data_IF_965871428358
#
_entry.id   IF_965871428358
#
_cell.length_a   1.000
_cell.length_b   1.000
_cell.length_c   1.000
_cell.angle_alpha   90.00
_cell.angle_beta   90.00
_cell.angle_gamma   90.00
#
_symmetry.space_group_name_H-M   'P 1'
#
loop_
_entity.id
_entity.type
_entity.pdbx_description
1 polymer ?
#
# COMPACT_ATOMS: atom_id res chain seq x y z
N UNK A 1 24.78 21.79 24.17
CA UNK A 1 23.99 20.10 24.06
C UNK A 1 23.63 19.71 23.31
N UNK A 2 24.67 18.53 22.16
CA UNK A 2 24.29 18.22 21.06
C UNK A 2 23.09 16.95 21.25
N UNK A 3 22.12 16.87 20.79
CA UNK A 3 21.01 15.84 20.91
C UNK A 3 21.75 14.11 20.03
N UNK A 4 21.83 13.50 21.39
CA UNK A 4 22.13 12.29 20.73
C UNK A 4 21.47 11.51 19.72
N UNK A 5 21.83 10.65 18.95
CA UNK A 5 21.00 9.87 17.77
C UNK A 5 20.28 8.72 18.65
N UNK A 6 19.10 9.62 18.08
CA UNK A 6 18.14 7.80 18.47
C UNK A 6 18.33 6.49 17.77
N UNK A 7 18.20 6.08 18.40
CA UNK A 7 18.56 4.53 18.48
C UNK A 7 17.69 4.16 17.45
N UNK A 8 18.24 3.58 16.36
CA UNK A 8 17.20 2.70 15.12
C UNK A 8 16.62 1.56 15.98
N UNK A 9 15.37 1.74 16.48
CA UNK A 9 14.80 0.13 17.54
C UNK A 9 14.60 -0.31 15.75
N UNK A 10 15.16 -1.84 15.63
CA UNK A 10 15.76 -3.02 15.13
C UNK A 10 14.54 -3.66 16.09
N UNK A 11 13.15 -3.39 15.43
CA UNK A 11 11.99 -4.61 15.62
C UNK A 11 12.39 -6.23 15.67
N UNK A 12 12.74 -6.96 16.46
CA UNK A 12 12.57 -7.94 16.73
C UNK A 12 11.11 -8.72 15.84
N UNK A 13 11.47 -9.41 14.70
CA UNK A 13 10.04 -9.90 14.43
C UNK A 13 9.61 -10.92 15.63
N UNK A 14 8.50 -10.44 16.05
CA UNK A 14 8.15 -10.98 17.39
C UNK A 14 6.75 -11.82 16.80
N UNK A 15 6.57 -12.86 17.46
CA UNK A 15 5.13 -13.48 17.29
C UNK A 15 3.82 -12.49 16.57
N UNK A 16 2.84 -12.60 15.93
CA UNK A 16 2.08 -11.71 15.21
C UNK A 16 0.86 -11.74 16.50
N UNK A 17 0.69 -10.82 16.49
CA UNK A 17 -0.45 -10.63 17.71
C UNK A 17 -1.77 -11.40 17.63
N UNK A 18 -2.16 -11.20 16.13
CA UNK A 18 -3.27 -12.09 15.83
C UNK A 18 -3.03 -13.03 14.54
N UNK A 19 -2.83 -14.34 14.98
CA UNK A 19 -2.72 -15.23 13.92
C UNK A 19 -3.68 -15.36 12.82
N UNK A 20 -2.80 -15.40 11.83
CA UNK A 20 -4.01 -15.49 10.17
C UNK A 20 -4.71 -16.68 10.32
N UNK A 21 -5.68 -16.84 10.12
CA UNK A 21 -6.33 -18.37 9.21
C UNK A 21 -5.73 -18.65 8.10
N UNK A 22 -5.88 -19.89 8.05
CA UNK A 22 -5.32 -20.77 7.00
C UNK A 22 -6.58 -20.27 5.72
N UNK A 23 -5.86 -20.02 4.45
CA UNK A 23 -6.44 -19.87 2.96
C UNK A 23 -7.59 -20.97 2.68
N UNK A 24 -7.64 -21.72 3.43
CA UNK A 24 -8.53 -23.28 2.83
C UNK A 24 -9.84 -22.27 4.25
N UNK A 25 -9.66 -21.96 5.00
CA UNK A 25 -11.06 -21.21 5.42
C UNK A 25 -11.81 -20.27 4.64
N UNK A 26 -11.20 -19.92 3.66
CA UNK A 26 -11.77 -18.22 3.03
C UNK A 26 -12.83 -19.01 1.82
N UNK A 27 -13.82 -18.05 2.16
CA UNK A 27 -15.35 -18.34 0.88
C UNK A 27 -15.43 -18.22 -0.04
N UNK A 28 -15.65 -19.04 -0.59
CA UNK A 28 -15.49 -19.17 -2.49
C UNK A 28 -15.90 -17.89 -2.79
N UNK A 29 -16.89 -17.16 -2.49
CA UNK A 29 -17.31 -15.71 -3.43
C UNK A 29 -16.26 -14.71 -2.72
N UNK A 30 -15.57 -14.90 -1.61
CA UNK A 30 -14.42 -14.23 -1.51
C UNK A 30 -13.11 -14.11 -2.29
N UNK A 31 -12.68 -15.51 -2.82
CA UNK A 31 -12.01 -16.30 -3.70
C UNK A 31 -12.37 -15.71 -4.76
N UNK A 32 -13.31 -15.66 -5.56
CA UNK A 32 -13.93 -15.01 -7.13
C UNK A 32 -13.66 -13.49 -6.64
N UNK A 33 -14.05 -12.87 -5.32
CA UNK A 33 -13.95 -11.58 -5.98
C UNK A 33 -12.25 -10.86 -5.95
N UNK A 34 -11.42 -11.78 -4.92
CA UNK A 34 -10.08 -11.82 -5.10
C UNK A 34 -9.65 -11.87 -6.74
N UNK A 35 -10.48 -13.11 -7.66
CA UNK A 35 -9.63 -13.44 -8.89
C UNK A 35 -10.08 -12.05 -9.70
N UNK A 36 -10.84 -11.26 -9.68
CA UNK A 36 -11.30 -10.18 -10.42
C UNK A 36 -9.69 -9.50 -10.35
N UNK A 37 -9.11 -9.41 -9.74
CA UNK A 37 -7.80 -7.90 -9.32
C UNK A 37 -6.56 -8.52 -10.73
N UNK A 38 -6.70 -7.97 -11.31
CA UNK A 38 -5.32 -8.37 -12.25
C UNK A 38 -3.96 -8.27 -11.99
N UNK A 39 -3.02 -8.71 -12.85
CA UNK A 39 -1.73 -8.76 -11.95
C UNK A 39 -1.31 -9.79 -11.12
N UNK A 40 -0.34 -10.08 -11.04
CA UNK A 40 0.21 -11.33 -10.21
C UNK A 40 0.57 -10.89 -8.79
N UNK A 41 0.67 -10.39 -8.07
CA UNK A 41 -0.23 -10.00 -6.81
C UNK A 41 -0.55 -10.43 -5.84
N UNK A 42 -1.92 -11.32 -6.74
CA UNK A 42 -2.86 -12.23 -5.77
C UNK A 42 -2.56 -13.69 -6.42
N UNK A 43 -1.58 -13.89 -6.71
CA UNK A 43 -0.90 -14.98 -7.66
C UNK A 43 0.19 -15.73 -6.75
N UNK A 44 0.57 -17.16 -6.42
CA UNK A 44 1.54 -18.10 -6.39
C UNK A 44 2.35 -17.50 -5.07
N UNK A 45 3.45 -17.69 -4.84
CA UNK A 45 4.00 -17.47 -4.02
C UNK A 45 4.20 -16.03 -3.28
N UNK A 46 4.08 -14.83 -4.20
CA UNK A 46 3.84 -13.91 -3.91
C UNK A 46 2.10 -13.48 -2.76
N UNK A 47 1.29 -14.39 -2.78
CA UNK A 47 -0.14 -14.53 -2.51
C UNK A 47 0.01 -14.08 -1.28
N UNK A 48 -0.61 -12.41 -0.30
CA UNK A 48 -0.49 -12.13 0.56
C UNK A 48 -1.47 -12.90 2.12
N UNK A 49 -1.40 -13.75 1.81
CA UNK A 49 -1.98 -15.13 2.84
C UNK A 49 -2.39 -14.59 4.13
N UNK A 50 -1.12 -13.97 4.58
CA UNK A 50 -1.02 -13.79 6.06
C UNK A 50 -1.95 -12.44 6.88
N UNK A 51 -2.09 -11.44 5.45
CA UNK A 51 -2.83 -10.29 5.90
C UNK A 51 -4.30 -10.48 5.98
N UNK A 52 -5.03 -11.00 4.61
CA UNK A 52 -5.84 -11.56 4.07
C UNK A 52 -6.46 -12.49 5.12
N UNK A 53 -5.69 -13.76 5.79
CA UNK A 53 -6.44 -14.49 6.81
C UNK A 53 -6.17 -13.93 8.05
N UNK A 54 -5.75 -12.27 8.57
CA UNK A 54 -6.32 -12.05 9.37
C UNK A 54 -6.90 -11.38 9.41
N UNK A 55 -7.21 -10.71 8.46
CA UNK A 55 -8.85 -9.67 8.06
C UNK A 55 -9.88 -11.08 7.71
N UNK A 56 -10.01 -12.02 7.82
CA UNK A 56 -10.48 -13.12 7.52
C UNK A 56 -11.29 -13.30 9.10
N UNK A 57 -10.49 -12.54 10.49
CA UNK A 57 -11.53 -13.43 11.78
C UNK A 57 -12.45 -12.27 11.80
N UNK A 58 -12.92 -11.48 10.76
CA UNK A 58 -14.46 -10.36 10.86
C UNK A 58 -14.73 -10.60 9.35
N UNK A 59 -15.98 -11.72 9.14
CA UNK A 59 -16.13 -11.98 7.74
C UNK A 59 -17.09 -10.96 7.58
N UNK A 60 -17.84 -10.69 9.01
CA UNK A 60 -18.59 -9.71 8.37
C UNK A 60 -18.42 -8.10 8.17
N UNK A 61 -17.18 -7.79 8.48
CA UNK A 61 -16.00 -6.58 7.36
C UNK A 61 -15.67 -7.09 6.45
N UNK A 62 -14.81 -8.01 6.34
CA UNK A 62 -14.06 -8.75 5.44
C UNK A 62 -15.09 -8.55 4.26
N UNK A 63 -15.77 -9.52 4.35
CA UNK A 63 -16.86 -9.19 2.53
C UNK A 63 -16.78 -8.13 2.29
N UNK A 64 -17.64 -6.81 2.78
CA UNK A 64 -18.32 -5.79 2.01
C UNK A 64 -17.10 -5.06 2.19
N UNK A 65 -15.99 -5.11 2.44
CA UNK A 65 -14.23 -4.28 2.53
C UNK A 65 -13.88 -5.11 0.98
N UNK A 66 -14.08 -6.30 0.76
CA UNK A 66 -13.51 -7.49 -0.21
C UNK A 66 -14.22 -6.20 -2.15
N UNK A 67 -15.39 -6.24 -1.62
CA UNK A 67 -16.38 -5.78 -2.40
C UNK A 67 -15.78 -4.13 -2.98
N UNK A 68 -15.82 -3.54 -1.60
CA UNK A 68 -15.16 -2.03 -2.01
C UNK A 68 -14.11 -2.31 -2.49
N UNK A 69 -12.77 -2.61 -2.10
CA UNK A 69 -11.86 -2.95 -2.80
C UNK A 69 -11.52 -3.26 -3.73
N UNK A 70 -12.00 -4.41 -4.33
CA UNK A 70 -11.99 -5.15 -5.49
C UNK A 70 -13.12 -4.19 -6.79
N UNK A 71 -13.79 -3.52 -6.32
CA UNK A 71 -14.89 -2.45 -7.04
C UNK A 71 -13.54 -1.34 -7.55
N UNK A 72 -13.31 -0.91 -5.78
CA UNK A 72 -12.64 0.08 -6.44
C UNK A 72 -11.17 0.32 -7.75
N UNK A 73 -10.73 -1.07 -7.33
CA UNK A 73 -9.42 -1.46 -8.26
C UNK A 73 -9.89 -1.97 -9.91
N UNK A 74 -10.84 -2.11 -10.42
CA UNK A 74 -11.56 -2.22 -11.83
C UNK A 74 -11.56 -0.78 -11.85
N UNK A 75 -11.85 -0.11 -11.40
CA UNK A 75 -12.53 1.68 -11.63
C UNK A 75 -11.84 2.76 -11.62
N UNK A 76 -10.62 2.45 -11.03
CA UNK A 76 -9.88 3.71 -10.06
C UNK A 76 -9.43 4.72 -11.56
N UNK A 77 -9.18 4.26 -12.90
CA UNK A 77 -8.93 5.47 -13.59
C UNK A 77 -7.11 5.64 -13.39
N UNK A 78 -6.24 4.95 -13.08
CA UNK A 78 -5.32 5.05 -12.40
C UNK A 78 -4.51 3.81 -12.95
N UNK A 79 -3.53 4.04 -13.95
CA UNK A 79 -2.22 2.55 -14.20
C UNK A 79 -1.91 2.08 -13.01
N UNK A 80 -1.54 0.56 -13.27
CA UNK A 80 -1.16 0.04 -11.86
C UNK A 80 0.24 0.32 -11.26
N UNK A 81 0.93 1.28 -12.58
CA UNK A 81 1.70 2.11 -11.83
C UNK A 81 1.83 3.20 -10.74
N UNK A 82 0.82 4.16 -11.21
CA UNK A 82 0.37 4.88 -10.34
C UNK A 82 0.43 4.46 -9.05
N UNK A 83 -0.55 3.46 -8.97
CA UNK A 83 -1.15 2.84 -8.19
C UNK A 83 -0.25 2.50 -7.02
N UNK A 84 0.99 1.42 -7.82
CA UNK A 84 1.88 1.34 -6.98
C UNK A 84 3.26 2.26 -6.17
N UNK A 85 2.68 3.23 -7.09
CA UNK A 85 3.69 4.33 -6.07
C UNK A 85 3.01 5.52 -5.13
N UNK A 86 2.19 5.42 -5.51
CA UNK A 86 0.64 5.29 -4.05
C UNK A 86 1.21 4.66 -3.27
N UNK A 87 0.52 3.35 -3.18
CA UNK A 87 0.79 2.19 -2.33
C UNK A 87 1.85 2.36 -1.71
N UNK A 88 3.46 2.23 -2.31
CA UNK A 88 5.10 2.38 -1.66
C UNK A 88 5.16 3.46 -1.04
N UNK A 89 4.25 4.95 -1.61
CA UNK A 89 4.20 5.83 -0.44
C UNK A 89 3.49 5.46 1.07
N UNK A 90 2.70 5.16 0.87
CA UNK A 90 1.60 4.99 1.98
C UNK A 90 2.12 4.09 2.77
N UNK A 91 3.04 2.73 2.34
CA UNK A 91 3.73 1.99 3.18
C UNK A 91 4.88 2.41 4.07
N UNK A 92 5.71 3.39 3.04
CA UNK A 92 6.71 4.83 3.85
C UNK A 92 5.79 5.23 5.09
N UNK A 93 4.96 6.41 4.73
CA UNK A 93 4.37 7.09 6.08
C UNK A 93 3.85 5.99 7.05
N UNK A 94 3.60 4.96 6.79
CA UNK A 94 3.09 4.37 7.89
C UNK A 94 4.36 3.25 8.37
N UNK A 95 5.17 3.14 8.04
CA UNK A 95 6.23 2.71 8.23
C UNK A 95 6.15 0.64 7.88
N UNK A 96 5.53 0.47 7.39
CA UNK A 96 4.62 -1.18 7.11
C UNK A 96 5.63 -1.86 6.15
N UNK A 97 6.30 -2.47 7.01
CA UNK A 97 7.33 -3.10 6.18
C UNK A 97 6.35 -4.25 5.15
N UNK A 98 5.24 -4.89 5.68
CA UNK A 98 4.75 -5.76 5.29
C UNK A 98 4.17 -5.02 3.81
N UNK A 99 3.39 -4.26 3.92
CA UNK A 99 2.91 -3.33 2.36
C UNK A 99 4.25 -3.02 1.41
N UNK A 100 5.93 -2.72 2.20
CA UNK A 100 6.34 -2.21 1.22
C UNK A 100 7.04 -3.39 0.53
N UNK A 101 7.32 -4.74 1.45
CA UNK A 101 7.76 -5.92 0.74
C UNK A 101 7.07 -6.75 -0.39
N UNK A 102 5.30 -6.60 -0.46
CA UNK A 102 4.79 -6.95 -1.10
C UNK A 102 4.53 -6.19 -2.26
N UNK A 103 4.61 -5.09 -2.20
CA UNK A 103 4.71 -4.46 -3.41
C UNK A 103 5.63 -4.04 -4.52
N UNK A 104 6.83 -3.95 -3.47
CA UNK A 104 7.99 -3.69 -4.35
C UNK A 104 8.88 -4.89 -5.67
N UNK A 105 8.15 -5.60 -5.52
CA UNK A 105 8.01 -6.95 -6.51
C UNK A 105 7.02 -6.26 -7.91
N UNK A 106 5.86 -6.14 -7.69
CA UNK A 106 4.79 -5.78 -7.75
C UNK A 106 5.18 -4.05 -9.12
N UNK A 107 5.35 -3.05 -8.47
CA UNK A 107 5.90 -1.75 -8.63
C UNK A 107 6.72 -2.06 -9.83
N UNK A 108 7.90 -3.00 -9.67
CA UNK A 108 8.95 -3.86 -10.70
C UNK A 108 8.35 -4.20 -11.63
N UNK A 109 7.25 -5.15 -11.99
CA UNK A 109 6.35 -5.58 -12.69
C UNK A 109 5.97 -4.33 -13.58
N UNK A 110 5.94 -3.42 -12.96
CA UNK A 110 5.21 -2.33 -14.11
C UNK A 110 6.61 -1.22 -13.86
N UNK A 111 7.66 -1.50 -13.77
CA UNK A 111 8.69 -0.26 -14.90
C UNK A 111 9.01 0.35 -13.50
N UNK A 112 8.60 0.48 -12.31
CA UNK A 112 9.11 1.24 -11.21
C UNK A 112 10.39 1.21 -11.00
N UNK A 113 11.46 1.49 -11.53
CA UNK A 113 12.95 1.46 -11.53
C UNK A 113 13.75 1.71 -9.71
N UNK A 114 15.09 1.29 -9.47
CA UNK A 114 15.51 1.24 -8.13
C UNK A 114 15.81 2.84 -7.97
N UNK A 115 16.38 3.71 -9.00
CA UNK A 115 16.24 5.29 -8.45
C UNK A 115 14.88 5.68 -7.91
N UNK A 116 13.99 5.40 -8.03
CA UNK A 116 12.17 5.41 -8.08
C UNK A 116 12.06 4.98 -6.57
N UNK A 117 12.32 3.84 -6.35
CA UNK A 117 12.04 3.52 -5.39
C UNK A 117 12.77 4.25 -4.08
N UNK A 118 14.01 4.52 -4.11
CA UNK A 118 14.92 5.20 -3.44
C UNK A 118 14.19 6.60 -2.75
N UNK A 119 13.67 7.39 -4.05
CA UNK A 119 12.90 8.62 -4.12
C UNK A 119 11.86 8.64 -3.25
N UNK A 120 10.92 7.10 -3.44
CA UNK A 120 9.38 6.82 -2.72
C UNK A 120 9.88 6.79 -1.04
N UNK A 121 11.13 6.49 -1.20
CA UNK A 121 11.45 5.83 0.78
C UNK A 121 11.83 7.44 1.07
N UNK A 122 12.97 8.12 0.30
CA UNK A 122 13.55 9.66 1.22
C UNK A 122 12.14 10.16 1.23
N UNK A 123 11.11 10.18 0.39
CA UNK A 123 10.30 11.05 -0.03
C UNK A 123 10.78 12.79 -0.35
N UNK A 124 11.91 12.56 -1.37
CA UNK A 124 12.10 13.54 -1.98
C UNK A 124 12.04 12.72 -4.07
N UNK A 125 10.93 13.29 -4.40
CA UNK A 125 10.24 12.78 -5.97
C UNK A 125 10.90 13.16 -7.10
N UNK A 126 11.95 14.59 -6.45
CA UNK A 126 12.85 15.00 -7.46
C UNK A 126 11.93 15.02 -9.58
N UNK A 127 13.03 15.18 -10.26
CA UNK A 127 12.78 15.09 -11.57
C UNK A 127 12.93 13.36 -12.08
N UNK A 128 12.86 12.57 -11.39
CA UNK A 128 12.80 10.99 -11.53
C UNK A 128 11.49 10.62 -12.07
N UNK A 129 10.34 11.09 -11.68
CA UNK A 129 9.15 11.09 -11.66
C UNK A 129 8.85 12.18 -13.06
N UNK A 130 7.81 11.13 -13.68
CA UNK A 130 6.75 12.17 -14.46
C UNK A 130 5.93 12.77 -14.06
N UNK A 131 5.81 14.21 -14.48
CA UNK A 131 4.84 15.27 -13.36
C UNK A 131 3.96 14.65 -12.74
N UNK A 132 2.56 13.62 -13.08
CA UNK A 132 1.68 13.30 -12.61
C UNK A 132 1.90 12.20 -11.90
N UNK A 133 2.88 11.58 -11.96
CA UNK A 133 2.93 10.33 -10.83
C UNK A 133 4.15 11.14 -9.49
N UNK A 134 5.25 12.41 -10.00
CA UNK A 134 5.35 13.35 -9.09
C UNK A 134 4.07 14.08 -8.20
N UNK A 135 3.13 14.20 -8.73
CA UNK A 135 1.97 14.77 -8.32
C UNK A 135 0.99 13.97 -7.30
N UNK A 136 0.98 12.94 -7.58
CA UNK A 136 0.26 11.61 -6.97
C UNK A 136 1.19 11.40 -5.48
N UNK A 137 2.39 11.72 -5.66
CA UNK A 137 3.40 11.14 -4.69
C UNK A 137 3.21 11.91 -3.30
N UNK A 138 3.13 13.30 -3.94
CA UNK A 138 2.97 14.89 -3.35
C UNK A 138 1.84 14.84 -2.83
N UNK A 139 0.21 14.65 -3.06
CA UNK A 139 -1.21 14.22 -2.58
C UNK A 139 -0.77 13.53 -1.71
N UNK A 140 -0.37 12.49 -1.81
CA UNK A 140 -0.51 11.09 -1.16
C UNK A 140 0.05 11.80 0.16
N UNK A 141 1.26 12.32 0.33
CA UNK A 141 2.21 13.05 0.86
C UNK A 141 0.81 14.26 2.29
N UNK A 142 0.29 15.26 1.49
CA UNK A 142 -0.60 15.70 2.26
C UNK A 142 -1.60 15.47 2.96
N UNK A 143 -2.73 14.29 1.78
CA UNK A 143 -3.19 13.31 2.65
C UNK A 143 -3.40 12.60 3.84
N UNK A 144 -2.31 12.49 4.12
CA UNK A 144 -1.19 11.75 5.66
C UNK A 144 -1.13 12.49 6.49
N UNK A 145 -0.07 13.60 6.30
CA UNK A 145 0.60 14.35 6.94
C UNK A 145 -0.40 15.44 7.30
N UNK A 146 -1.00 15.53 6.50
CA UNK A 146 -2.04 17.02 7.17
C UNK A 146 -3.30 17.05 7.11
N UNK A 147 -3.89 15.57 6.46
CA UNK A 147 -5.60 15.34 6.76
C UNK A 147 -6.17 16.15 5.76
N UNK A 148 -5.52 16.98 4.80
CA UNK A 148 -6.06 18.18 3.89
C UNK A 148 -5.20 17.93 2.77
N UNK A 149 -5.13 18.87 1.78
CA UNK A 149 -4.98 19.30 0.40
C UNK A 149 -4.23 20.81 0.72
N UNK A 150 -3.44 21.26 1.30
CA UNK A 150 -3.67 22.71 1.22
C UNK A 150 -3.36 23.43 -0.62
N UNK A 151 -4.22 24.61 0.09
CA UNK A 151 -4.69 25.48 -1.38
C UNK A 151 -3.50 25.34 -2.57
N UNK A 152 -2.04 25.52 -1.99
CA UNK A 152 -0.93 25.77 -3.05
C UNK A 152 -1.33 24.55 -3.50
N UNK A 153 -1.01 23.27 -2.64
CA UNK A 153 -0.51 22.57 -3.52
C UNK A 153 -1.64 21.89 -4.62
N UNK A 154 -3.27 21.89 -4.12
CA UNK A 154 -4.32 21.74 -4.52
C UNK A 154 -4.32 22.69 -5.72
N UNK A 155 -3.80 24.00 -6.03
CA UNK A 155 -4.04 24.67 -7.22
C UNK A 155 -2.88 24.44 -8.82
N UNK A 156 -2.10 23.34 -7.73
CA UNK A 156 -0.55 23.27 -8.44
C UNK A 156 -1.16 22.22 -9.18
N UNK A 157 -2.20 20.50 -8.70
CA UNK A 157 -2.34 19.88 -9.26
C UNK A 157 -3.87 19.58 -9.27
N UNK A 158 -4.37 20.47 -8.85
CA UNK A 158 -6.31 20.52 -9.18
C UNK A 158 -6.26 19.52 -10.70
N UNK A 159 -6.09 20.02 -11.88
CA UNK A 159 -6.03 19.40 -13.24
C UNK A 159 -5.22 18.17 -13.53
N UNK A 160 -4.71 17.42 -12.96
CA UNK A 160 -3.46 16.82 -13.07
C UNK A 160 -4.27 15.23 -13.02
N UNK A 161 -5.80 15.21 -12.35
CA UNK A 161 -6.72 14.23 -12.13
C UNK A 161 -7.63 14.52 -12.24
N UNK A 162 -8.94 13.62 -13.39
CA UNK A 162 -9.81 13.77 -13.47
C UNK A 162 -10.78 14.27 -11.78
N UNK A 163 -12.20 14.46 -12.10
CA UNK A 163 -12.87 14.09 -10.63
C UNK A 163 -13.22 12.83 -10.50
N UNK A 164 -13.24 11.41 -11.17
CA UNK A 164 -12.91 10.48 -10.46
C UNK A 164 -11.90 10.25 -9.68
N UNK A 165 -10.64 10.67 -10.74
CA UNK A 165 -9.13 9.82 -10.32
C UNK A 165 -8.90 10.85 -8.44
N UNK A 166 -9.16 11.53 -8.26
CA UNK A 166 -9.57 12.56 -7.50
C UNK A 166 -10.05 11.27 -6.22
N UNK A 167 -11.66 10.98 -6.50
CA UNK A 167 -12.18 9.51 -5.58
C UNK A 167 -11.11 8.78 -5.57
N UNK A 168 -10.58 8.22 -6.28
CA UNK A 168 -10.08 7.13 -6.61
C UNK A 168 -8.81 7.06 -6.03
N UNK A 169 -8.12 8.00 -5.37
CA UNK A 169 -6.94 8.62 -4.99
C UNK A 169 -7.44 8.62 -3.37
N UNK A 170 -7.84 9.15 -2.67
CA UNK A 170 -8.77 9.07 -1.44
C UNK A 170 -9.47 7.73 -1.24
N UNK A 171 -9.45 6.91 -2.00
CA UNK A 171 -10.35 5.49 -1.90
C UNK A 171 -9.07 4.60 -1.70
N UNK A 172 -7.22 4.67 -2.88
CA UNK A 172 -6.89 4.19 -2.34
C UNK A 172 -5.79 4.21 -1.28
N UNK A 173 -5.66 5.99 -0.74
CA UNK A 173 -5.20 6.40 0.38
C UNK A 173 -5.83 5.36 1.80
N UNK A 174 -7.30 5.92 1.75
CA UNK A 174 -7.46 5.27 2.57
C UNK A 174 -7.87 3.24 3.03
N UNK A 175 -7.86 2.63 1.90
CA UNK A 175 -7.61 1.49 1.84
C UNK A 175 -6.41 0.98 2.11
N UNK A 176 -5.12 1.78 1.98
CA UNK A 176 -3.82 1.80 2.54
C UNK A 176 -3.37 1.83 4.10
N UNK A 177 -4.62 3.01 4.72
CA UNK A 177 -4.61 3.19 6.31
C UNK A 177 -5.04 1.68 6.53
N UNK A 178 -6.01 1.11 6.84
CA UNK A 178 -6.12 0.12 6.63
C UNK A 178 -5.49 -1.06 6.46
N UNK A 179 -4.71 -1.22 5.33
CA UNK A 179 -3.91 -2.53 5.25
C UNK A 179 -2.83 -2.38 6.19
N UNK A 180 -2.35 -0.67 6.12
CA UNK A 180 -1.03 -0.28 6.81
C UNK A 180 -1.23 -0.74 8.06
N UNK A 181 -2.45 0.08 8.67
CA UNK A 181 -2.60 -0.31 10.56
C UNK A 181 -2.92 -1.79 10.74
N UNK A 182 -3.12 -2.82 9.97
CA UNK A 182 -3.69 -4.38 10.13
C UNK A 182 -2.44 -4.34 10.73
N UNK A 183 -1.56 -4.33 9.29
CA UNK A 183 -0.65 -4.75 9.44
C UNK A 183 1.07 -4.57 10.75
N UNK A 184 0.65 -3.56 10.98
CA UNK A 184 1.45 -2.91 12.00
C UNK A 184 0.89 -3.16 13.31
N UNK A 185 -0.39 -3.25 13.23
CA UNK A 185 -1.66 -3.63 14.83
C UNK A 185 -1.33 -4.87 15.26
N UNK A 186 -1.34 -5.83 14.05
CA UNK A 186 -1.30 -7.16 14.77
C UNK A 186 -0.25 -8.03 14.15
N UNK A 187 1.08 -7.11 13.60
CA UNK A 187 2.57 -7.33 13.48
C UNK A 187 1.98 -8.71 12.38
N UNK A 188 1.54 -8.59 11.27
CA UNK A 188 1.25 -9.66 10.07
C UNK A 188 2.73 -9.99 9.72
N UNK A 189 2.71 -11.31 9.70
CA UNK A 189 4.09 -12.30 9.15
C UNK A 189 3.98 -11.95 8.02
N UNK A 190 5.49 -11.70 7.51
CA UNK A 190 5.90 -11.08 6.25
C UNK A 190 6.01 -12.76 5.78
N UNK A 191 4.94 -12.95 4.18
CA UNK A 191 5.63 -14.05 3.70
C UNK A 191 7.06 -14.64 3.77
N UNK A 192 7.03 -15.84 3.64
CA UNK A 192 8.88 -16.51 3.50
C UNK A 192 9.63 -15.84 2.30
N UNK A 193 8.90 -16.20 0.88
CA UNK A 193 9.26 -15.39 0.01
C UNK A 193 10.01 -14.07 -0.39
N UNK A 194 9.06 -13.49 0.82
CA UNK A 194 9.20 -11.80 0.26
C UNK A 194 10.31 -11.31 1.62
N UNK A 195 11.08 -12.36 2.02
CA UNK A 195 11.34 -11.89 3.60
C UNK A 195 13.12 -11.12 2.85
N UNK A 196 13.40 -11.93 1.62
CA UNK A 196 14.66 -10.98 0.65
C UNK A 196 14.49 -9.95 0.25
N UNK A 197 13.47 -9.36 0.23
CA UNK A 197 12.99 -8.04 -0.35
C UNK A 197 13.74 -6.83 0.58
N UNK A 198 14.35 -6.12 0.30
CA UNK A 198 14.66 -4.79 1.13
C UNK A 198 13.82 -4.22 2.06
N UNK A 199 13.84 -4.44 3.14
CA UNK A 199 13.19 -3.35 3.81
C UNK A 199 12.79 -1.71 3.23
N UNK A 200 12.51 -1.43 4.86
CA UNK A 200 12.24 0.39 4.83
C UNK A 200 13.47 0.78 5.66
#
# INVERSE_FOLDING_TARGET
>A
MRPKPRKKHKRSAGSPRLAALPMEKMKKSWAHALARIPGAGLKGKLFPKNVLGTLMHNGEIFGPFLDYWVGCKLHMGLTVREQELIILRMAVLYRCEYVWKHHVPVAREFGVQPAELAAVRSGKFGRVFPPKERGLLLLTDELVEHRTIRAGVWRRWQDALTPAQWIALVSLVSQYVLFALTNNAFAVRIERPLRKIPGL
#
